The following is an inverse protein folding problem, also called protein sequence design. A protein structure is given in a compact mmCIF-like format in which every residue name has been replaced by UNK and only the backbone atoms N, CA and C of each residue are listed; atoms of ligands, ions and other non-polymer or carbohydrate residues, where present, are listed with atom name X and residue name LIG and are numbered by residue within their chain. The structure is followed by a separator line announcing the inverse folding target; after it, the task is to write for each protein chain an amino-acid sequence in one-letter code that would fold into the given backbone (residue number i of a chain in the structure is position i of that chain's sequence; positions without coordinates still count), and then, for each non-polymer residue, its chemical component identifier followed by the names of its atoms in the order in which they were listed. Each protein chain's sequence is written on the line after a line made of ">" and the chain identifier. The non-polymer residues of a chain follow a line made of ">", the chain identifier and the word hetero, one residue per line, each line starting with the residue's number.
data_IF_331215025404
#
_entry.id   IF_331215025404
#
_cell.length_a   1.000
_cell.length_b   1.000
_cell.length_c   1.000
_cell.angle_alpha   90.00
_cell.angle_beta   90.00
_cell.angle_gamma   90.00
#
_symmetry.space_group_name_H-M   'P 1'
#
loop_
_entity.id
_entity.type
_entity.pdbx_description
1 polymer ?
#
# COMPACT_ATOMS: atom_id res chain seq x y z
N UNK A 1 -4.26 5.33 4.56
CA UNK A 1 -4.48 5.59 5.87
C UNK A 1 -3.80 4.50 6.99
N UNK A 2 -4.18 3.49 6.24
CA UNK A 2 -3.61 2.33 7.25
C UNK A 2 -2.16 1.92 7.94
N UNK A 3 -1.22 2.94 7.44
CA UNK A 3 0.47 1.97 6.83
C UNK A 3 0.91 2.49 8.85
N UNK A 4 1.12 1.32 9.26
CA UNK A 4 1.64 1.46 10.66
C UNK A 4 0.67 1.43 11.44
N UNK A 5 -0.53 0.92 11.42
CA UNK A 5 -1.45 0.83 12.26
C UNK A 5 -2.06 -0.47 11.99
N UNK A 6 -2.79 -0.62 13.03
CA UNK A 6 -3.64 -2.07 13.08
C UNK A 6 -5.20 -1.75 12.28
N UNK A 7 -5.20 -3.11 11.50
CA UNK A 7 -6.44 -2.78 10.84
C UNK A 7 -7.73 -2.35 11.02
N UNK A 8 -8.21 -2.54 12.81
CA UNK A 8 -8.86 -2.02 13.82
C UNK A 8 -8.92 0.08 13.63
N UNK A 9 -7.74 -0.07 14.08
CA UNK A 9 -7.26 1.61 14.38
C UNK A 9 -7.74 2.17 12.77
N UNK A 10 -6.83 1.75 12.04
CA UNK A 10 -7.11 2.48 10.54
C UNK A 10 -8.77 2.51 10.19
N UNK A 11 -9.54 1.79 10.09
CA UNK A 11 -11.04 1.18 10.50
C UNK A 11 -11.57 2.67 11.22
N UNK A 12 -11.16 3.10 12.32
CA UNK A 12 -11.86 3.87 13.13
C UNK A 12 -11.56 5.51 12.59
N UNK A 13 -10.56 5.65 12.34
CA UNK A 13 -9.82 6.44 11.59
C UNK A 13 -10.57 7.22 10.41
N UNK A 14 -10.60 6.20 9.36
CA UNK A 14 -11.44 6.31 7.85
C UNK A 14 -12.77 6.43 8.14
N UNK A 15 -13.19 5.99 8.89
CA UNK A 15 -15.05 6.29 9.76
C UNK A 15 -15.18 7.55 9.93
N UNK A 16 -14.17 8.05 10.55
CA UNK A 16 -14.07 9.48 11.63
C UNK A 16 -14.15 10.30 10.34
N UNK A 17 -12.59 9.99 9.12
CA UNK A 17 -12.99 10.82 8.16
C UNK A 17 -13.93 11.03 6.75
N UNK A 18 -14.39 10.20 6.98
CA UNK A 18 -15.61 10.05 6.31
C UNK A 18 -16.83 10.99 6.81
N UNK A 19 -16.84 10.69 8.06
CA UNK A 19 -17.96 11.58 8.93
C UNK A 19 -17.35 13.47 8.97
N UNK A 20 -16.48 13.56 8.50
CA UNK A 20 -15.70 15.16 8.46
C UNK A 20 -16.89 15.27 6.88
N UNK A 21 -16.83 14.26 6.17
CA UNK A 21 -17.54 14.46 4.98
C UNK A 21 -19.34 14.29 4.63
N UNK A 22 -19.33 14.60 6.27
CA UNK A 22 -21.08 14.23 5.99
C UNK A 22 -21.38 12.91 5.74
N UNK A 23 -20.79 11.92 5.10
CA UNK A 23 -20.95 10.32 5.16
C UNK A 23 -20.80 10.17 4.02
N UNK A 24 -19.86 10.97 3.51
CA UNK A 24 -19.86 10.76 1.95
C UNK A 24 -18.22 10.51 1.54
N UNK A 25 -17.81 10.09 0.62
CA UNK A 25 -16.22 10.18 0.03
C UNK A 25 -15.98 11.68 -0.30
N UNK A 26 -15.21 12.17 0.18
CA UNK A 26 -15.10 13.91 -0.67
C UNK A 26 -14.48 13.64 -1.91
N UNK A 27 -14.30 14.97 -2.56
CA UNK A 27 -13.28 14.88 -3.57
C UNK A 27 -12.40 15.57 -3.07
N UNK A 28 -11.18 15.58 -4.05
CA UNK A 28 -10.08 15.89 -3.67
C UNK A 28 -9.98 17.12 -2.93
N UNK A 29 -10.65 18.24 -3.97
CA UNK A 29 -10.78 19.51 -3.79
C UNK A 29 -10.91 19.84 -2.24
N UNK A 30 -12.32 19.33 -1.94
CA UNK A 30 -12.63 19.17 -0.49
C UNK A 30 -11.58 18.55 0.55
N UNK A 31 -11.24 17.93 -0.09
CA UNK A 31 -10.23 17.52 0.79
C UNK A 31 -9.16 18.63 1.12
N UNK A 32 -8.60 19.47 0.40
CA UNK A 32 -7.56 20.18 0.63
C UNK A 32 -8.21 21.63 1.38
N UNK A 33 -9.52 21.62 1.03
CA UNK A 33 -10.04 23.08 1.55
C UNK A 33 -10.36 22.74 3.21
N UNK A 34 -10.23 21.50 3.72
CA UNK A 34 -10.21 21.08 5.10
C UNK A 34 -8.83 21.56 5.98
N UNK A 35 -8.43 22.42 7.08
CA UNK A 35 -7.33 22.90 7.51
C UNK A 35 -6.76 21.58 7.79
N UNK A 36 -5.40 21.27 7.86
CA UNK A 36 -4.50 20.20 8.49
C UNK A 36 -4.86 19.88 9.88
N UNK A 37 -5.14 21.26 10.82
CA UNK A 37 -5.56 21.25 12.20
C UNK A 37 -6.60 20.01 12.08
N UNK A 38 -8.20 20.23 11.69
CA UNK A 38 -9.67 19.45 11.30
C UNK A 38 -8.67 17.84 10.91
N UNK A 39 -7.74 17.70 9.87
CA UNK A 39 -7.52 16.42 9.27
C UNK A 39 -6.96 15.49 11.33
N UNK A 40 -5.70 16.57 11.53
CA UNK A 40 -5.14 16.04 12.92
C UNK A 40 -6.13 15.81 14.11
N UNK A 41 -7.68 16.50 14.11
CA UNK A 41 -8.34 16.48 15.10
C UNK A 41 -9.12 15.10 14.96
N UNK A 42 -9.00 14.15 13.75
CA UNK A 42 -9.96 13.00 14.11
C UNK A 42 -8.72 11.86 14.11
N UNK A 43 -7.57 12.16 13.96
CA UNK A 43 -6.15 10.96 15.04
C UNK A 43 -5.47 10.71 14.05
N UNK A 44 -5.65 11.97 12.69
CA UNK A 44 -3.95 11.86 11.38
C UNK A 44 -3.37 12.41 12.95
N UNK A 45 -1.83 11.70 12.17
CA UNK A 45 -0.42 12.34 12.40
C UNK A 45 -0.36 13.04 11.12
N UNK A 46 0.56 14.37 11.68
CA UNK A 46 1.02 15.16 10.51
C UNK A 46 1.65 14.72 9.17
N UNK A 47 2.76 13.42 9.38
CA UNK A 47 3.23 13.17 8.21
C UNK A 47 1.81 12.46 7.47
N UNK A 48 0.67 11.99 8.26
CA UNK A 48 -0.57 10.97 7.36
C UNK A 48 -1.29 12.51 6.54
N UNK A 49 -1.58 13.27 7.61
CA UNK A 49 -2.27 14.67 7.08
C UNK A 49 -1.80 15.25 5.80
N UNK A 50 -0.34 15.22 5.61
CA UNK A 50 0.61 15.82 4.44
C UNK A 50 0.17 14.65 3.80
N UNK A 51 0.33 13.28 3.48
CA UNK A 51 0.44 12.21 2.88
C UNK A 51 -1.45 12.61 2.18
N UNK A 52 -2.29 12.46 3.08
CA UNK A 52 -3.93 12.61 2.23
C UNK A 52 -4.10 14.15 1.45
N UNK A 53 -3.14 15.03 1.96
CA UNK A 53 -3.43 16.42 1.03
C UNK A 53 -2.72 16.09 -0.12
N UNK A 54 -0.87 15.36 0.02
CA UNK A 54 -0.49 15.40 -1.59
C UNK A 54 -1.47 14.58 -2.31
N UNK A 55 -1.71 13.44 -1.83
CA UNK A 55 -2.73 12.35 -2.62
C UNK A 55 -3.73 13.69 -3.16
N UNK A 56 -4.41 14.25 -2.66
CA UNK A 56 -5.51 14.87 -3.40
C UNK A 56 -4.57 15.82 -4.10
N UNK A 57 -3.72 16.86 -4.12
CA UNK A 57 -2.99 18.02 -4.81
C UNK A 57 -2.67 17.59 -6.47
N UNK A 58 -1.76 16.11 -6.20
CA UNK A 58 -1.43 14.93 -7.25
C UNK A 58 -2.33 14.87 -8.08
N UNK A 59 -3.78 14.35 -7.18
CA UNK A 59 -4.98 13.56 -8.43
C UNK A 59 -5.64 14.71 -9.26
N UNK A 60 -5.83 16.13 -8.48
CA UNK A 60 -6.23 17.48 -9.29
C UNK A 60 -5.26 17.64 -10.43
N UNK A 61 -4.29 18.16 -10.35
CA UNK A 61 -2.79 18.43 -10.76
C UNK A 61 -2.08 17.14 -12.57
N UNK A 62 -2.66 16.10 -11.77
CA UNK A 62 -2.17 15.06 -12.83
C UNK A 62 -3.23 14.05 -13.25
N UNK A 63 -4.38 13.99 -12.57
CA UNK A 63 -5.13 12.61 -12.85
C UNK A 63 -4.85 11.65 -12.27
N UNK A 64 -5.65 11.01 -11.52
CA UNK A 64 -5.41 9.20 -10.78
C UNK A 64 -6.48 8.40 -10.77
N UNK A 65 -7.51 8.53 -12.01
CA UNK A 65 -8.66 7.84 -11.82
C UNK A 65 -8.65 6.65 -12.53
N UNK A 66 -9.01 5.25 -12.15
CA UNK A 66 -9.06 3.90 -12.38
C UNK A 66 -8.55 3.85 -14.35
N UNK A 67 -9.00 4.47 -14.66
CA UNK A 67 -9.38 4.60 -16.17
C UNK A 67 -7.93 4.98 -16.60
N UNK A 68 -7.26 5.97 -16.58
CA UNK A 68 -6.05 6.02 -16.46
C UNK A 68 -4.94 5.39 -16.04
N UNK A 69 -4.78 4.20 -14.36
CA UNK A 69 -4.06 3.68 -13.67
C UNK A 69 -3.83 2.33 -14.45
N UNK A 70 -5.25 1.57 -15.31
CA UNK A 70 -5.23 0.43 -15.68
C UNK A 70 -4.87 0.16 -16.79
N UNK A 71 -4.68 1.14 -17.30
CA UNK A 71 -3.87 1.19 -19.07
C UNK A 71 -2.53 1.12 -18.70
N UNK A 72 -1.86 1.45 -17.66
CA UNK A 72 -0.15 1.14 -16.99
C UNK A 72 -0.30 -0.12 -16.63
N UNK A 73 1.57 -0.50 -17.18
CA UNK A 73 1.56 -1.30 -16.42
C UNK A 73 1.73 -1.77 -14.69
N UNK A 74 2.47 -2.24 -14.37
CA UNK A 74 2.71 -2.16 -12.89
C UNK A 74 4.30 -1.45 -12.30
N UNK A 75 5.21 -1.51 -13.45
CA UNK A 75 6.00 0.01 -12.94
C UNK A 75 5.73 1.09 -13.39
N UNK A 76 4.86 1.14 -14.55
CA UNK A 76 4.59 2.72 -15.13
C UNK A 76 3.85 2.98 -13.66
N UNK A 77 2.51 2.36 -13.49
CA UNK A 77 1.73 2.85 -11.68
C UNK A 77 2.70 2.78 -10.92
N UNK A 78 4.04 2.03 -10.53
CA UNK A 78 4.92 2.85 -9.40
C UNK A 78 5.49 4.14 -9.86
N UNK A 79 5.99 4.34 -10.79
CA UNK A 79 6.95 5.36 -11.22
C UNK A 79 6.22 6.38 -11.09
N UNK A 80 4.94 6.26 -11.57
CA UNK A 80 3.79 7.64 -11.64
C UNK A 80 3.63 8.08 -10.31
N UNK A 81 2.91 6.81 -9.69
CA UNK A 81 2.36 7.37 -7.95
C UNK A 81 3.49 7.48 -7.01
N UNK A 82 5.02 6.94 -7.33
CA UNK A 82 5.65 7.45 -6.47
C UNK A 82 6.34 8.51 -6.31
N UNK A 83 6.21 9.55 -7.34
CA UNK A 83 6.04 11.40 -7.10
C UNK A 83 5.75 11.74 -6.28
N UNK A 84 4.67 10.89 -5.82
CA UNK A 84 3.74 11.75 -4.60
C UNK A 84 4.22 11.88 -3.09
N UNK A 85 4.99 12.40 -2.91
CA UNK A 85 5.92 12.68 -1.35
C UNK A 85 4.72 12.24 -0.26
N UNK A 86 5.83 10.93 0.04
CA UNK A 86 5.11 10.00 1.13
C UNK A 86 4.78 8.71 0.76
N UNK A 87 4.34 8.48 -0.89
CA UNK A 87 3.63 7.25 -1.50
C UNK A 87 5.33 6.52 -1.78
N UNK A 88 5.24 5.82 -1.36
CA UNK A 88 6.51 4.92 -1.41
C UNK A 88 6.02 3.33 -2.09
N UNK A 89 7.36 2.63 -2.96
CA UNK A 89 6.90 1.44 -3.71
C UNK A 89 6.17 0.06 -3.07
N UNK A 90 5.72 0.13 -1.84
CA UNK A 90 5.00 -1.21 -1.42
C UNK A 90 3.90 -0.57 -1.23
N UNK A 91 3.55 0.74 -0.54
CA UNK A 91 2.30 1.69 -0.49
C UNK A 91 1.69 1.34 -2.26
N UNK A 92 2.25 1.86 -3.46
CA UNK A 92 1.74 1.51 -4.94
C UNK A 92 1.80 -0.05 -5.23
N UNK A 93 2.17 -0.98 -4.75
CA UNK A 93 2.03 -2.58 -4.42
C UNK A 93 0.42 -2.70 -4.13
N UNK A 94 0.61 -2.65 -3.17
CA UNK A 94 -0.97 -2.24 -2.03
C UNK A 94 -1.83 -2.29 -2.76
N UNK A 95 -1.74 -0.64 -3.32
CA UNK A 95 -2.64 -0.55 -4.36
C UNK A 95 -3.03 -0.90 -5.61
N UNK A 96 -2.02 -1.82 -6.32
CA UNK A 96 -1.49 -2.73 -7.48
C UNK A 96 -2.25 -3.97 -7.18
N UNK A 97 -2.40 -4.87 -6.08
CA UNK A 97 -3.15 -5.71 -5.13
C UNK A 97 -4.72 -5.55 -5.19
N UNK A 98 -4.83 -4.90 -4.56
CA UNK A 98 -6.28 -4.60 -3.69
C UNK A 98 -6.73 -3.24 -4.36
N UNK A 99 -6.47 -2.74 -4.83
CA UNK A 99 -7.25 -1.66 -5.93
C UNK A 99 -7.67 -1.75 -7.23
N UNK A 100 -6.25 -2.13 -7.79
CA UNK A 100 -6.42 -2.05 -8.89
C UNK A 100 -6.72 -3.65 -9.68
N UNK A 101 -6.43 -4.50 -8.79
CA UNK A 101 -6.75 -5.88 -8.86
C UNK A 101 -5.62 -6.83 -9.45
N UNK A 102 -4.47 -6.06 -9.91
CA UNK A 102 -3.23 -6.81 -10.25
C UNK A 102 -3.13 -8.24 -9.71
N UNK A 103 -2.74 -9.04 -10.72
CA UNK A 103 -2.57 -10.49 -10.00
C UNK A 103 -1.56 -10.82 -9.75
N UNK A 104 -0.12 -10.00 -10.57
CA UNK A 104 1.29 -10.77 -10.74
C UNK A 104 2.00 -9.16 -9.97
N UNK A 105 1.74 -9.29 -8.98
CA UNK A 105 2.67 -8.12 -8.05
C UNK A 105 3.09 -9.21 -7.23
N UNK A 106 4.73 -8.54 -6.51
CA UNK A 106 5.31 -9.77 -5.61
C UNK A 106 6.22 -8.20 -4.53
N UNK A 107 5.52 -8.06 -3.70
CA UNK A 107 6.05 -6.69 -2.53
C UNK A 107 7.06 -7.63 -1.47
N UNK A 108 8.19 -7.49 -2.55
CA UNK A 108 9.26 -8.12 -2.08
C UNK A 108 9.79 -7.39 -0.87
N UNK A 109 9.70 -6.22 -1.02
CA UNK A 109 9.72 -5.33 0.50
C UNK A 109 9.19 -5.30 1.72
N UNK A 110 7.78 -6.00 1.24
CA UNK A 110 6.75 -6.26 2.50
C UNK A 110 7.22 -7.09 3.73
N UNK A 111 7.37 -6.97 5.33
CA UNK A 111 8.44 -7.93 5.59
C UNK A 111 7.87 -8.84 6.58
N UNK A 112 6.29 -8.85 6.13
CA UNK A 112 5.45 -10.22 6.31
C UNK A 112 5.89 -11.21 5.44
N UNK A 113 6.01 -10.87 4.41
CA UNK A 113 6.09 -11.69 2.92
C UNK A 113 8.01 -12.19 3.54
N UNK A 114 8.79 -10.82 3.88
CA UNK A 114 10.08 -12.22 4.14
C UNK A 114 10.00 -12.89 5.08
N UNK A 115 9.20 -12.35 5.93
CA UNK A 115 9.35 -13.45 7.40
C UNK A 115 8.45 -14.75 6.71
N UNK A 116 7.74 -14.77 6.13
CA UNK A 116 6.90 -15.72 6.11
C UNK A 116 7.99 -16.80 5.17
N UNK A 117 8.56 -16.38 4.16
CA UNK A 117 9.54 -16.78 2.88
C UNK A 117 10.77 -17.58 3.67
N UNK A 118 11.24 -16.87 4.41
CA UNK A 118 12.48 -17.07 5.50
C UNK A 118 12.31 -18.12 6.49
N UNK A 119 10.38 -18.31 6.85
CA UNK A 119 10.42 -19.89 7.52
C UNK A 119 10.49 -20.77 6.23
N UNK A 120 9.20 -20.92 5.65
CA UNK A 120 9.15 -21.58 4.12
C UNK A 120 10.36 -22.30 3.96
N UNK A 121 11.06 -21.12 3.21
CA UNK A 121 11.77 -21.46 2.42
C UNK A 121 13.58 -21.84 3.16
N UNK A 122 13.52 -21.13 4.37
CA UNK A 122 14.44 -21.73 5.41
C UNK A 122 15.42 -20.79 4.77
N UNK A 123 15.66 -19.42 4.19
CA UNK A 123 15.74 -18.46 4.00
C UNK A 123 17.16 -17.66 5.06
N UNK A 124 18.63 -17.65 4.79
CA UNK A 124 19.08 -16.20 5.32
C UNK A 124 18.86 -15.25 5.08
N UNK A 125 18.94 -14.20 5.91
CA UNK A 125 18.89 -12.54 5.95
C UNK A 125 20.22 -12.13 6.02
N UNK A 126 21.50 -12.75 6.25
CA UNK A 126 22.36 -11.84 6.82
C UNK A 126 23.40 -11.30 5.41
N UNK A 127 23.46 -11.88 4.66
CA UNK A 127 23.18 -11.83 3.17
C UNK A 127 22.41 -11.01 2.65
N UNK A 128 22.04 -9.59 2.58
CA UNK A 128 21.03 -9.14 2.10
C UNK A 128 21.02 -9.20 0.29
N UNK A 129 21.86 -9.49 -0.38
CA UNK A 129 22.09 -9.22 -1.95
C UNK A 129 21.24 -10.59 -2.15
N UNK A 130 22.27 -12.00 -1.28
CA UNK A 130 21.25 -13.27 -2.06
C UNK A 130 20.08 -13.73 -1.48
N UNK A 131 19.55 -12.83 -0.09
CA UNK A 131 18.06 -12.84 0.15
C UNK A 131 17.89 -12.59 -0.77
N UNK A 132 17.61 -10.89 -1.32
CA UNK A 132 16.92 -10.57 -2.61
C UNK A 132 16.83 -11.15 -3.29
N UNK A 133 17.80 -11.67 -4.17
CA UNK A 133 18.09 -12.48 -5.35
C UNK A 133 17.36 -13.99 -5.17
N UNK A 134 17.21 -14.72 -4.12
CA UNK A 134 16.48 -15.99 -3.66
C UNK A 134 15.03 -15.65 -3.43
N UNK A 135 14.42 -14.32 -3.03
CA UNK A 135 13.29 -13.79 -2.99
C UNK A 135 12.74 -13.88 -4.46
N UNK A 136 13.42 -13.09 -5.19
CA UNK A 136 12.85 -13.08 -6.42
C UNK A 136 12.51 -14.39 -7.53
N UNK A 137 14.06 -15.29 -6.91
CA UNK A 137 14.51 -16.16 -7.99
C UNK A 137 12.94 -17.59 -7.97
N UNK A 138 12.46 -17.47 -6.53
CA UNK A 138 11.62 -17.87 -6.10
C UNK A 138 9.94 -17.55 -5.90
N UNK A 139 9.66 -16.61 -6.38
CA UNK A 139 8.65 -15.51 -6.63
C UNK A 139 7.87 -15.75 -8.01
N UNK A 140 9.41 -15.83 -8.75
CA UNK A 140 9.31 -15.78 -10.34
C UNK A 140 8.20 -17.14 -10.42
N UNK A 141 8.13 -18.22 -10.13
CA UNK A 141 7.55 -19.44 -9.98
C UNK A 141 6.23 -19.31 -9.81
N UNK A 142 5.63 -18.18 -8.71
CA UNK A 142 4.52 -17.97 -9.24
C UNK A 142 3.48 -16.98 -9.80
N UNK A 143 4.10 -16.43 -10.89
CA UNK A 143 3.81 -16.03 -12.23
C UNK A 143 3.12 -16.64 -12.81
N UNK A 144 1.84 -16.27 -13.35
CA UNK A 144 1.80 -14.94 -13.36
C UNK A 144 0.24 -14.32 -11.93
N UNK A 145 0.66 -15.15 -11.04
CA UNK A 145 -0.44 -14.82 -9.98
C UNK A 145 0.27 -14.53 -8.76
N UNK A 146 1.70 -14.03 -8.70
CA UNK A 146 2.71 -13.33 -7.26
C UNK A 146 1.76 -12.72 -6.23
N UNK A 147 0.54 -11.96 -6.67
CA UNK A 147 -0.24 -11.36 -5.72
C UNK A 147 -0.95 -12.47 -4.69
N UNK A 148 -1.57 -13.89 -5.48
CA UNK A 148 -2.05 -14.38 -4.72
C UNK A 148 -1.07 -15.60 -3.42
N UNK A 149 0.15 -15.36 -4.45
CA UNK A 149 1.30 -15.89 -3.29
C UNK A 149 1.04 -15.32 -2.14
N UNK A 150 1.36 -13.90 -2.38
CA UNK A 150 1.66 -12.71 -1.68
C UNK A 150 0.46 -13.00 -0.04
N UNK A 151 -0.78 -13.02 -0.82
CA UNK A 151 -1.76 -13.14 0.34
C UNK A 151 -1.74 -14.23 1.10
N UNK A 152 -1.47 -15.64 0.09
CA UNK A 152 -1.23 -16.59 1.19
C UNK A 152 -0.18 -16.57 2.41
N UNK A 153 1.05 -16.09 1.70
CA UNK A 153 1.92 -15.82 2.61
C UNK A 153 1.43 -14.58 4.07
N UNK A 154 1.02 -13.80 3.80
CA UNK A 154 0.56 -12.90 5.28
C UNK A 154 -0.39 -13.78 5.82
N UNK A 155 -1.19 -14.76 5.29
CA UNK A 155 -2.14 -15.45 6.24
C UNK A 155 -1.61 -16.79 6.70
N UNK A 156 -0.50 -17.18 6.40
CA UNK A 156 0.43 -18.10 7.02
C UNK A 156 1.09 -17.55 8.61
N UNK A 157 1.52 -16.28 7.83
CA UNK A 157 2.13 -15.48 9.39
C UNK A 157 1.20 -15.31 10.45
N UNK A 158 -0.39 -14.99 9.92
CA UNK A 158 -1.40 -14.93 11.28
C UNK A 158 -1.87 -15.99 11.68
N UNK A 159 -1.74 -17.32 10.97
CA UNK A 159 -2.02 -18.41 11.66
C UNK A 159 -1.00 -19.44 12.23
N UNK A 160 0.11 -18.80 12.40
CA UNK A 160 1.15 -19.78 12.53
C UNK A 160 1.09 -20.06 14.56
N UNK A 161 0.73 -21.11 14.94
CA UNK A 161 0.56 -21.26 16.59
C UNK A 161 2.48 -21.22 16.74
N UNK A 162 2.67 -20.44 17.55
CA UNK A 162 4.09 -20.72 18.13
C UNK A 162 4.15 -22.34 18.48
#
# INVERSE_FOLDING_TARGET
>A
MSQQLSVKVADVIYKRFIALFGGREPTAQQILDVTPETLRGIGLSNAKVSYVRNVASFHLEHGMDRSKLVKMDNEEVIAYLTQIKGVGRWTVEMLLMFALGKEDVFAIDDLGIQNAMIQIYKLDRTDKKKFREDLLRISKRWSPYRTYACKHLWRWKDNNPL
#
